data_IF_284051723145
#
_entry.id   IF_284051723145
#
_cell.length_a   1.000
_cell.length_b   1.000
_cell.length_c   1.000
_cell.angle_alpha   90.00
_cell.angle_beta   90.00
_cell.angle_gamma   90.00
#
_symmetry.space_group_name_H-M   'P 1'
#
loop_
_entity.id
_entity.type
_entity.pdbx_description
1 polymer ?
#
# COMPACT_ATOMS: atom_id res chain seq x y z
N UNK A 1 16.66 10.34 -4.04
CA UNK A 1 15.83 11.78 -4.04
C UNK A 1 15.10 11.45 -2.93
N UNK A 2 15.09 12.67 -1.87
CA UNK A 2 14.38 12.71 -0.75
C UNK A 2 13.49 13.58 -1.52
N UNK A 3 11.45 13.52 -1.71
CA UNK A 3 10.32 13.68 -1.62
C UNK A 3 9.60 14.17 -0.73
N UNK A 4 9.43 15.05 -0.37
CA UNK A 4 8.26 15.82 0.95
C UNK A 4 6.96 16.05 0.28
N UNK A 5 6.30 16.59 0.73
CA UNK A 5 4.78 16.75 0.63
C UNK A 5 4.67 17.28 -0.87
N UNK A 6 5.62 18.30 -1.45
CA UNK A 6 5.76 19.08 -2.63
C UNK A 6 6.24 18.46 -3.88
N UNK A 7 5.91 18.35 -4.39
CA UNK A 7 5.99 17.90 -6.05
C UNK A 7 6.34 18.97 -6.38
N UNK A 8 7.61 19.38 -7.03
CA UNK A 8 7.19 20.02 -8.33
C UNK A 8 6.31 19.44 -9.85
N UNK A 9 5.86 20.30 -10.52
CA UNK A 9 4.69 19.90 -11.33
C UNK A 9 5.95 18.98 -12.66
N UNK A 10 7.25 17.86 -12.31
CA UNK A 10 7.42 17.47 -13.32
C UNK A 10 7.11 16.02 -13.53
N UNK A 11 7.36 15.63 -14.68
CA UNK A 11 7.17 14.16 -14.75
C UNK A 11 8.48 13.28 -14.67
N UNK A 12 9.00 12.25 -13.96
CA UNK A 12 9.64 11.45 -14.18
C UNK A 12 9.81 10.06 -15.21
N UNK A 13 9.43 10.33 -16.37
CA UNK A 13 9.32 9.35 -17.35
C UNK A 13 10.37 8.28 -17.47
N UNK A 14 11.42 7.87 -16.36
CA UNK A 14 12.44 7.16 -16.70
C UNK A 14 12.43 6.81 -14.95
N UNK A 15 11.83 6.65 -14.06
CA UNK A 15 12.10 6.89 -13.08
C UNK A 15 10.73 5.45 -12.81
N UNK A 16 11.63 4.58 -12.21
CA UNK A 16 11.21 3.05 -12.52
C UNK A 16 10.86 2.38 -10.81
N UNK A 17 11.81 3.12 -9.77
CA UNK A 17 11.87 2.32 -8.50
C UNK A 17 11.95 4.16 -7.88
N UNK A 18 10.77 3.76 -6.32
CA UNK A 18 10.80 5.04 -5.38
C UNK A 18 10.83 4.52 -4.20
N UNK A 19 11.77 5.45 -3.13
CA UNK A 19 11.95 4.96 -2.04
C UNK A 19 11.16 6.02 -1.46
N UNK A 20 10.37 6.12 -0.55
CA UNK A 20 9.97 6.93 0.32
C UNK A 20 10.03 6.79 1.82
N UNK A 21 9.77 7.77 2.22
CA UNK A 21 10.32 7.73 3.94
C UNK A 21 9.22 9.04 4.57
N UNK A 22 8.56 8.17 5.01
CA UNK A 22 7.51 8.84 6.35
C UNK A 22 8.49 9.45 7.35
N UNK A 23 7.93 10.85 7.36
CA UNK A 23 8.54 11.38 8.67
C UNK A 23 7.34 12.17 9.28
N UNK A 24 6.24 12.23 8.26
CA UNK A 24 4.95 12.79 8.89
C UNK A 24 4.03 12.03 7.77
N UNK A 25 2.71 11.31 8.65
CA UNK A 25 1.91 10.72 7.69
C UNK A 25 1.58 11.05 6.22
N UNK A 26 1.86 10.46 5.33
CA UNK A 26 1.51 10.70 4.27
C UNK A 26 -0.07 10.21 3.88
N UNK A 27 -0.53 11.84 3.61
CA UNK A 27 -2.28 11.57 2.95
C UNK A 27 -1.91 11.06 1.51
N UNK A 28 -3.32 10.76 1.38
CA UNK A 28 -3.98 10.03 0.24
C UNK A 28 -3.37 10.86 -1.12
N UNK A 29 -3.39 12.05 -1.10
CA UNK A 29 -3.14 13.23 -2.20
C UNK A 29 -1.58 13.15 -2.65
N UNK A 30 -0.64 12.43 -1.55
CA UNK A 30 0.62 12.30 -2.11
C UNK A 30 0.82 11.23 -2.45
N UNK A 31 -0.11 10.17 -2.30
CA UNK A 31 0.30 8.92 -3.01
C UNK A 31 -0.50 9.50 -4.41
N UNK A 32 -1.19 10.01 -4.92
CA UNK A 32 -1.79 10.74 -6.06
C UNK A 32 -0.85 11.12 -6.73
N UNK A 33 -0.08 12.02 -6.24
CA UNK A 33 1.02 12.92 -6.97
C UNK A 33 2.14 12.26 -7.19
N UNK A 34 2.51 11.00 -6.41
CA UNK A 34 3.42 9.59 -6.94
C UNK A 34 2.89 9.38 -8.09
N UNK A 35 1.49 8.67 -8.16
CA UNK A 35 1.19 8.45 -9.73
C UNK A 35 1.41 9.41 -10.83
N UNK A 36 1.02 10.44 -10.74
CA UNK A 36 0.87 11.64 -11.58
C UNK A 36 2.85 11.56 -11.86
N UNK A 37 3.88 11.59 -10.93
CA UNK A 37 4.85 12.31 -11.44
C UNK A 37 5.90 11.17 -11.65
N UNK A 38 5.17 9.88 -11.42
CA UNK A 38 5.88 8.55 -11.89
C UNK A 38 5.49 7.57 -12.81
N UNK A 39 4.75 8.07 -14.00
CA UNK A 39 3.82 7.27 -14.92
C UNK A 39 4.18 5.76 -14.92
N UNK A 40 5.56 5.76 -15.01
CA UNK A 40 6.24 4.18 -15.28
C UNK A 40 6.98 3.49 -13.88
N UNK A 41 6.43 4.10 -13.03
CA UNK A 41 6.58 3.13 -11.80
C UNK A 41 6.92 1.55 -11.55
N UNK A 42 7.68 0.93 -11.20
CA UNK A 42 7.19 -0.31 -10.45
C UNK A 42 7.80 -1.20 -9.49
N UNK A 43 8.78 -0.43 -8.78
CA UNK A 43 8.51 -0.04 -7.30
C UNK A 43 8.93 0.78 -6.09
N UNK A 44 7.80 0.34 -5.93
CA UNK A 44 7.50 1.70 -4.33
C UNK A 44 7.80 0.56 -3.06
N UNK A 45 9.03 1.66 -2.82
CA UNK A 45 9.12 1.54 -1.24
C UNK A 45 8.39 2.14 -0.33
N UNK A 46 8.19 1.68 1.08
CA UNK A 46 7.04 3.12 1.99
C UNK A 46 7.72 2.35 3.15
N UNK A 47 8.45 3.38 4.04
CA UNK A 47 9.67 2.90 5.22
C UNK A 47 8.82 4.36 6.45
N UNK A 48 8.87 4.50 7.79
CA UNK A 48 9.12 5.41 8.47
C UNK A 48 10.25 4.95 8.68
N UNK A 49 10.44 6.54 9.46
CA UNK A 49 11.70 6.85 10.93
C UNK A 49 11.31 5.90 11.78
N UNK A 50 11.56 4.71 12.17
CA UNK A 50 11.68 3.73 13.41
C UNK A 50 10.73 4.30 14.94
N UNK A 51 9.93 3.80 15.23
CA UNK A 51 9.91 3.45 16.68
C UNK A 51 9.07 4.15 17.45
N UNK A 52 7.96 5.25 17.44
CA UNK A 52 7.74 6.12 18.10
C UNK A 52 5.84 6.85 18.06
N UNK A 53 4.93 5.16 17.26
CA UNK A 53 3.39 5.28 17.37
C UNK A 53 3.27 4.61 17.58
N UNK A 54 2.69 5.08 18.91
CA UNK A 54 1.78 3.92 19.74
C UNK A 54 -0.24 3.86 18.92
N UNK A 55 -0.35 2.73 18.54
CA UNK A 55 -1.33 2.02 17.56
C UNK A 55 -2.36 2.44 17.85
N UNK A 56 -2.81 3.26 19.45
CA UNK A 56 -3.64 3.08 19.76
C UNK A 56 -4.89 4.23 18.92
N UNK A 57 -4.71 5.02 18.42
CA UNK A 57 -5.56 6.51 18.07
C UNK A 57 -5.96 6.79 16.31
N UNK A 58 -6.23 5.05 16.13
CA UNK A 58 -6.10 5.39 14.38
C UNK A 58 -7.29 4.01 14.41
N UNK A 59 -8.16 3.57 14.74
CA UNK A 59 -9.39 2.59 15.19
C UNK A 59 -10.41 3.69 15.15
N UNK A 60 -11.01 4.56 15.61
CA UNK A 60 -11.86 5.51 15.76
C UNK A 60 -11.86 7.27 14.64
N UNK A 61 -10.89 7.06 13.81
CA UNK A 61 -11.20 8.58 12.93
C UNK A 61 -11.12 7.39 11.76
N UNK A 62 -12.31 6.57 11.07
CA UNK A 62 -13.33 6.70 10.59
C UNK A 62 -14.22 6.99 10.27
N UNK A 63 -13.39 8.55 10.21
CA UNK A 63 -14.62 9.51 9.47
C UNK A 63 -15.06 9.77 8.25
N UNK A 64 -15.46 9.03 8.06
CA UNK A 64 -16.34 8.90 6.48
C UNK A 64 -16.93 10.43 6.10
N UNK A 65 -15.71 11.37 6.30
CA UNK A 65 -15.63 12.64 5.59
C UNK A 65 -15.54 12.07 3.93
N UNK A 66 -16.91 11.88 3.05
CA UNK A 66 -16.83 11.49 1.84
C UNK A 66 -16.21 12.45 0.98
N UNK A 67 -15.16 13.54 1.04
CA UNK A 67 -14.42 13.57 0.00
C UNK A 67 -14.08 12.55 -1.40
N UNK A 68 -14.96 12.41 -2.24
CA UNK A 68 -14.46 11.64 -3.21
C UNK A 68 -13.16 11.59 -3.93
N UNK A 69 -12.26 11.11 -2.83
CA UNK A 69 -11.02 10.64 -3.15
C UNK A 69 -10.37 10.04 -4.28
N UNK A 70 -9.81 10.87 -5.22
CA UNK A 70 -9.89 9.81 -6.76
C UNK A 70 -8.64 8.61 -6.72
N UNK A 71 -9.68 7.54 -7.17
CA UNK A 71 -8.86 6.57 -6.66
C UNK A 71 -7.65 6.28 -7.88
N UNK A 72 -6.68 6.37 -6.94
CA UNK A 72 -5.40 6.13 -7.53
C UNK A 72 -4.71 5.52 -8.35
N UNK A 73 -4.12 5.36 -9.57
CA UNK A 73 -3.69 4.02 -10.54
C UNK A 73 -2.68 4.35 -10.34
N UNK A 74 -1.93 2.76 -10.26
CA UNK A 74 -0.51 2.47 -10.68
C UNK A 74 -0.12 1.41 -11.63
N UNK A 75 -0.31 1.76 -12.83
CA UNK A 75 -0.65 0.94 -13.67
C UNK A 75 0.05 -0.11 -14.04
N UNK A 76 1.30 0.12 -13.80
CA UNK A 76 2.88 -0.55 -13.78
C UNK A 76 3.45 -1.20 -12.66
N UNK A 77 2.75 -0.91 -11.49
CA UNK A 77 3.80 -1.11 -10.01
C UNK A 77 3.52 -2.90 -9.98
N UNK A 78 4.86 -3.23 -10.02
CA UNK A 78 4.86 -4.63 -9.52
C UNK A 78 5.21 -5.00 -8.31
N UNK A 79 6.14 -4.46 -7.62
CA UNK A 79 6.55 -4.64 -6.23
C UNK A 79 6.25 -3.25 -5.82
N UNK A 80 5.39 -3.88 -4.33
CA UNK A 80 5.16 -3.17 -3.06
C UNK A 80 5.97 -3.64 -1.81
N UNK A 81 6.36 -2.16 -1.31
CA UNK A 81 7.01 -2.74 -0.22
C UNK A 81 6.65 -1.31 0.72
N UNK A 82 5.98 -2.42 2.52
CA UNK A 82 5.57 -1.58 2.89
C UNK A 82 6.50 -1.66 4.47
N UNK A 83 7.09 -1.26 4.84
CA UNK A 83 8.20 -1.16 5.88
C UNK A 83 7.78 -0.53 7.21
N UNK A 84 7.09 -0.78 7.72
CA UNK A 84 6.27 0.16 8.93
C UNK A 84 5.23 -0.82 9.82
N UNK A 85 4.82 -0.74 10.95
CA UNK A 85 3.88 -1.07 11.60
C UNK A 85 2.49 -0.38 11.49
N UNK A 86 1.53 -1.14 11.27
CA UNK A 86 -0.18 -0.29 11.35
C UNK A 86 -0.73 -0.84 9.92
N UNK A 87 -1.76 -0.38 10.21
CA UNK A 87 -2.53 -0.77 8.87
C UNK A 87 -3.11 -0.08 7.66
N UNK A 88 -2.69 1.66 8.31
CA UNK A 88 -2.80 2.74 7.33
C UNK A 88 -2.22 2.29 6.02
N UNK A 89 -0.98 1.72 5.56
CA UNK A 89 -0.75 1.95 4.20
C UNK A 89 -1.21 0.62 3.30
N UNK A 90 -0.92 -0.25 4.54
CA UNK A 90 -1.87 -1.43 3.87
C UNK A 90 -2.99 -1.39 3.21
N UNK A 91 -3.90 -0.89 4.09
CA UNK A 91 -5.31 -0.17 3.88
C UNK A 91 -5.00 0.68 2.82
N UNK A 92 -4.07 1.95 2.52
CA UNK A 92 -4.21 2.71 1.23
C UNK A 92 -4.07 1.86 0.07
N UNK A 93 -3.14 0.95 -0.11
CA UNK A 93 -2.55 0.39 -1.41
C UNK A 93 -3.78 -0.80 -1.62
N UNK A 94 -4.10 -1.79 -0.71
CA UNK A 94 -4.60 -3.09 -1.04
C UNK A 94 -6.33 -2.73 -1.23
N UNK A 95 -6.57 -1.35 -0.52
CA UNK A 95 -8.35 -1.35 -0.91
C UNK A 95 -8.25 -0.91 -2.42
N UNK A 96 -8.99 -1.37 -2.96
CA UNK A 96 -9.25 -0.74 -4.56
C UNK A 96 -9.97 0.23 -4.51
N UNK A 97 -11.05 0.56 -3.73
CA UNK A 97 -11.60 2.27 -3.58
C UNK A 97 -10.66 3.27 -3.72
N UNK A 98 -9.12 3.10 -3.03
CA UNK A 98 -8.33 4.08 -2.87
C UNK A 98 -7.39 3.99 -3.69
N UNK A 99 -6.59 2.38 -4.19
CA UNK A 99 -5.82 2.55 -4.90
C UNK A 99 -6.10 1.11 -6.23
N UNK A 100 -5.83 1.16 -7.42
CA UNK A 100 -5.71 -0.09 -7.94
C UNK A 100 -4.51 -0.10 -8.33
N UNK A 101 -4.33 -1.51 -8.96
CA UNK A 101 -2.63 -2.03 -8.35
C UNK A 101 -2.43 -3.04 -9.39
N UNK A 102 -3.23 -2.90 -10.60
CA UNK A 102 -3.17 -3.86 -11.76
C UNK A 102 -2.35 -4.96 -12.00
N UNK A 103 -1.22 -4.44 -11.99
CA UNK A 103 0.14 -5.16 -12.07
C UNK A 103 1.31 -5.70 -10.67
N UNK A 104 0.64 -5.66 -9.65
CA UNK A 104 0.71 -6.26 -8.65
C UNK A 104 1.24 -7.71 -8.18
N UNK A 105 2.52 -8.18 -8.42
CA UNK A 105 2.79 -9.41 -8.46
C UNK A 105 3.80 -9.86 -7.03
N UNK A 106 5.00 -8.38 -6.21
CA UNK A 106 5.53 -8.52 -5.67
C UNK A 106 4.98 -7.82 -4.22
N UNK A 107 4.35 -8.30 -3.11
CA UNK A 107 3.86 -7.76 -1.55
C UNK A 107 4.64 -8.22 -0.64
N UNK A 108 5.54 -6.88 -0.47
CA UNK A 108 6.54 -7.30 1.14
C UNK A 108 5.82 -6.29 1.77
N UNK A 109 5.19 -6.66 3.71
CA UNK A 109 4.79 -5.92 4.36
C UNK A 109 5.82 -6.70 6.16
N UNK A 110 5.96 -5.81 6.99
CA UNK A 110 6.73 -6.22 8.03
C UNK A 110 5.84 -7.23 8.87
N UNK A 111 4.78 -6.94 9.16
CA UNK A 111 3.92 -7.51 10.00
C UNK A 111 2.75 -8.22 9.07
N UNK A 112 2.38 -9.87 9.02
CA UNK A 112 1.24 -10.62 8.60
C UNK A 112 -0.20 -10.18 8.71
N UNK A 113 -0.27 -9.80 10.57
CA UNK A 113 -1.29 -9.62 11.04
C UNK A 113 -2.03 -8.46 10.34
N UNK A 114 -0.81 -7.12 10.07
CA UNK A 114 -1.69 -5.84 9.38
C UNK A 114 -2.51 -6.33 7.94
N UNK A 115 -2.16 -7.60 7.47
CA UNK A 115 -2.72 -7.80 6.34
C UNK A 115 -4.16 -8.34 6.64
N UNK A 116 -4.09 -9.07 7.36
CA UNK A 116 -4.97 -10.03 8.14
C UNK A 116 -5.96 -9.33 8.79
N UNK A 117 -6.27 -8.16 9.21
CA UNK A 117 -6.46 -6.83 10.09
C UNK A 117 -7.76 -5.81 8.36
N UNK A 118 -6.62 -6.12 8.12
CA UNK A 118 -6.96 -4.64 6.45
C UNK A 118 -7.93 -5.63 5.28
N UNK A 119 -7.79 -6.84 5.51
CA UNK A 119 -8.25 -7.80 4.16
C UNK A 119 -9.66 -8.55 5.33
N UNK A 120 -9.97 -8.37 6.51
CA UNK A 120 -10.70 -8.94 7.67
C UNK A 120 -10.51 -10.57 7.16
N UNK A 121 -9.28 -10.54 8.35
CA UNK A 121 -9.01 -12.25 7.76
C UNK A 121 -9.22 -13.30 6.23
N UNK A 122 -9.20 -12.18 5.28
CA UNK A 122 -9.55 -12.76 3.52
C UNK A 122 -11.04 -12.96 3.20
N UNK A 123 -11.22 -11.81 4.09
CA UNK A 123 -12.93 -11.81 3.32
C UNK A 123 -13.86 -10.22 3.08
N UNK A 124 -13.04 -9.57 3.16
CA UNK A 124 -13.18 -8.12 2.66
C UNK A 124 -12.69 -7.90 0.83
N UNK A 125 -13.66 -7.81 -0.13
CA UNK A 125 -13.86 -8.34 -1.29
C UNK A 125 -12.99 -7.09 -2.16
N UNK A 126 -13.00 -5.58 -1.18
CA UNK A 126 -12.26 -4.07 -1.58
C UNK A 126 -10.32 -4.72 -1.53
N UNK A 127 -10.49 -4.95 -1.05
CA UNK A 127 -8.68 -5.73 -0.74
C UNK A 127 -8.45 -6.94 -1.74
N UNK A 128 -9.26 -7.91 -2.13
CA UNK A 128 -9.32 -8.94 -3.04
C UNK A 128 -8.76 -8.68 -4.35
N UNK A 129 -8.98 -7.87 -4.88
CA UNK A 129 -8.70 -7.19 -6.67
C UNK A 129 -7.20 -7.19 -6.90
N UNK A 130 -6.37 -6.44 -5.33
CA UNK A 130 -5.42 -5.91 -5.64
C UNK A 130 -4.50 -6.77 -5.60
N UNK A 131 -4.61 -7.52 -4.50
CA UNK A 131 -4.11 -9.17 -4.50
C UNK A 131 -4.16 -10.35 -4.91
N UNK A 132 -5.19 -10.50 -5.68
CA UNK A 132 -5.05 -11.53 -6.95
C UNK A 132 -4.15 -11.75 -8.07
N UNK A 133 -3.13 -10.61 -8.46
CA UNK A 133 -1.83 -10.90 -9.04
C UNK A 133 -0.99 -11.67 -8.41
N UNK A 134 -0.87 -11.11 -7.02
CA UNK A 134 0.55 -11.32 -6.05
C UNK A 134 0.74 -12.56 -6.17
N UNK A 135 2.12 -13.16 -6.19
CA UNK A 135 3.02 -14.31 -6.50
C UNK A 135 3.50 -14.40 -5.70
N UNK A 136 4.09 -13.39 -5.34
CA UNK A 136 4.89 -13.33 -4.02
C UNK A 136 4.55 -12.66 -2.40
N UNK A 137 4.41 -13.05 -1.59
CA UNK A 137 3.75 -12.67 -0.45
C UNK A 137 5.35 -12.79 0.46
N UNK A 138 5.87 -11.68 1.30
CA UNK A 138 7.15 -11.48 2.05
C UNK A 138 6.42 -10.84 3.20
N UNK A 139 6.47 -11.64 4.46
CA UNK A 139 6.37 -11.16 5.60
C UNK A 139 7.45 -11.33 6.49
N UNK A 140 7.73 -10.57 7.59
CA UNK A 140 8.99 -10.92 8.46
C UNK A 140 8.49 -12.03 9.61
N UNK A 141 7.20 -12.01 9.87
CA UNK A 141 6.74 -12.91 10.39
C UNK A 141 6.15 -14.69 9.70
N UNK A 142 5.94 -15.07 10.16
CA UNK A 142 5.45 -16.86 9.90
C UNK A 142 3.73 -16.43 9.32
N UNK A 143 3.86 -16.74 7.97
CA UNK A 143 2.28 -16.87 7.28
C UNK A 143 1.71 -17.92 7.95
N UNK A 144 0.54 -17.66 8.43
CA UNK A 144 -0.68 -18.75 9.12
C UNK A 144 -1.84 -18.45 7.85
N UNK A 145 -1.96 -19.49 7.05
CA UNK A 145 -3.13 -19.22 6.02
C UNK A 145 -4.47 -19.62 7.35
N UNK A 146 -5.24 -18.65 6.74
CA UNK A 146 -6.73 -18.77 6.90
C UNK A 146 -7.00 -19.99 5.64
N UNK A 147 -8.70 -20.07 5.78
CA UNK A 147 -9.18 -21.05 4.64
C UNK A 147 -9.08 -20.10 3.69
N UNK A 148 -9.26 -18.62 3.91
CA UNK A 148 -9.72 -18.21 2.14
C UNK A 148 -8.68 -17.30 1.92
N UNK A 149 -7.07 -17.77 2.63
CA UNK A 149 -6.20 -17.17 2.38
C UNK A 149 -6.12 -17.47 0.83
N UNK A 150 -5.85 -18.37 -0.25
CA UNK A 150 -5.90 -18.91 -1.52
C UNK A 150 -7.31 -18.09 -2.17
N UNK A 151 -8.00 -17.43 -1.22
CA UNK A 151 -9.10 -16.69 -2.58
C UNK A 151 -8.22 -15.34 -3.21
N UNK A 152 -7.47 -14.74 -2.01
CA UNK A 152 -6.75 -13.61 -1.90
C UNK A 152 -5.33 -13.67 -2.81
N UNK A 153 -5.06 -14.77 -2.93
CA UNK A 153 -3.11 -15.10 -3.28
C UNK A 153 -3.41 -16.50 -3.85
N UNK A 154 -4.18 -16.24 -5.16
CA UNK A 154 -4.29 -17.98 -5.71
C UNK A 154 -3.00 -17.96 -6.31
N UNK A 155 -1.87 -17.05 -6.58
CA UNK A 155 -0.88 -17.71 -7.44
C UNK A 155 0.29 -17.44 -6.22
N UNK A 156 0.34 -17.31 -5.31
CA UNK A 156 1.36 -17.45 -3.64
C UNK A 156 1.27 -19.11 -2.99
#
# INVERSE_FOLDING_TARGET
VSIGNKFPNIIFNNVNELWVRDEVRFEHNFFLRIAQAFPLLKCLHVSDIERLRNDDDDANKLSDNIQLHQIIVYPHLSFLSIDMEGTYYVEQFLNETKTHLPCLDHLSLSKYEDLRIVTNDFTREETRRNCANVRRLITENEIVGSKDYHTYFPLV
#
